data_IF_432366489532
#
_entry.id   IF_432366489532
#
_cell.length_a   1.000
_cell.length_b   1.000
_cell.length_c   1.000
_cell.angle_alpha   90.00
_cell.angle_beta   90.00
_cell.angle_gamma   90.00
#
_symmetry.space_group_name_H-M   'P 1'
#
loop_
_entity.id
_entity.type
_entity.pdbx_description
1 polymer ?
#
# COMPACT_ATOMS: atom_id res chain seq x y z
N UNK A 1 -14.91 18.57 2.92
CA UNK A 1 -13.84 18.59 2.02
C UNK A 1 -13.46 17.16 2.82
N UNK A 2 -13.62 15.93 1.68
CA UNK A 2 -12.90 14.59 1.39
C UNK A 2 -12.16 14.69 0.47
N UNK A 3 -10.69 15.23 1.41
CA UNK A 3 -9.47 14.95 0.23
C UNK A 3 -8.96 13.50 0.09
N UNK A 4 -8.68 13.42 -1.34
CA UNK A 4 -8.54 11.93 -1.87
C UNK A 4 -7.03 11.63 -1.20
N UNK A 5 -6.89 10.08 -0.91
CA UNK A 5 -5.64 9.81 -0.15
C UNK A 5 -4.80 9.05 -1.07
N UNK A 6 -4.10 9.80 -1.72
CA UNK A 6 -3.19 9.29 -3.04
C UNK A 6 -2.01 9.86 -2.50
N UNK A 7 -0.78 9.42 -1.96
CA UNK A 7 0.19 8.92 -1.56
C UNK A 7 1.20 8.42 -2.54
N UNK A 8 2.40 8.70 -2.65
CA UNK A 8 3.58 8.03 -2.85
C UNK A 8 4.61 8.00 -1.78
N UNK A 9 5.38 6.88 -1.08
CA UNK A 9 6.16 6.57 -0.35
C UNK A 9 7.18 6.04 -0.72
N UNK A 10 8.54 6.21 -0.56
CA UNK A 10 9.71 6.02 -0.57
C UNK A 10 9.87 5.15 0.49
N UNK A 11 10.22 3.63 -0.20
CA UNK A 11 10.52 2.84 0.51
C UNK A 11 12.18 2.34 0.40
N UNK A 12 13.05 2.60 -0.34
CA UNK A 12 14.26 2.14 -1.05
C UNK A 12 13.94 0.70 -1.82
N UNK A 13 13.61 -0.54 -1.10
CA UNK A 13 13.67 -1.63 -2.04
C UNK A 13 12.45 -1.79 -1.68
N UNK A 14 11.09 -2.29 -2.56
CA UNK A 14 10.23 -3.48 -1.91
C UNK A 14 10.94 -4.49 -2.22
N UNK A 15 10.42 -5.07 -1.38
CA UNK A 15 10.50 -6.53 -0.76
C UNK A 15 9.43 -7.60 -1.29
N UNK A 16 8.46 -6.74 -1.00
CA UNK A 16 7.31 -7.43 -1.43
C UNK A 16 6.39 -8.00 -0.11
N UNK A 17 5.55 -8.60 0.46
CA UNK A 17 4.89 -9.42 0.63
C UNK A 17 4.03 -8.50 1.78
N UNK A 18 2.95 -9.06 2.73
CA UNK A 18 2.06 -8.60 3.57
C UNK A 18 2.56 -7.53 4.79
N UNK A 19 3.76 -8.46 5.38
CA UNK A 19 4.77 -7.84 6.74
C UNK A 19 5.43 -6.14 6.07
N UNK A 20 5.32 -5.64 4.69
CA UNK A 20 6.41 -5.09 4.28
C UNK A 20 5.64 -3.27 3.92
N UNK A 21 4.16 -4.23 3.43
CA UNK A 21 2.97 -3.63 3.41
C UNK A 21 2.64 -3.04 5.00
N UNK A 22 2.46 -3.96 5.31
CA UNK A 22 1.67 -2.93 7.20
C UNK A 22 3.05 -2.31 7.35
N UNK A 23 4.23 -2.71 7.43
CA UNK A 23 5.35 -1.31 7.83
C UNK A 23 5.21 -0.09 7.17
N UNK A 24 5.22 -0.24 5.79
CA UNK A 24 4.82 1.31 5.01
C UNK A 24 3.22 1.86 5.47
N UNK A 25 2.12 0.91 5.65
CA UNK A 25 1.12 1.98 6.17
C UNK A 25 1.10 2.32 8.03
N UNK A 26 2.13 1.54 8.34
CA UNK A 26 2.13 2.05 9.61
C UNK A 26 3.46 3.70 9.35
N UNK A 27 4.17 3.35 8.95
CA UNK A 27 4.68 4.39 8.40
C UNK A 27 4.21 5.40 8.37
N UNK A 28 3.13 5.42 7.38
CA UNK A 28 2.19 6.42 7.36
C UNK A 28 0.68 6.84 8.18
N UNK A 29 0.78 6.20 9.33
CA UNK A 29 0.38 6.20 10.33
C UNK A 29 -1.16 6.07 9.75
N UNK A 30 -1.04 4.86 9.01
CA UNK A 30 -2.76 4.08 8.55
C UNK A 30 -2.60 2.85 8.97
N UNK A 31 -3.18 2.70 9.77
CA UNK A 31 -3.52 1.09 10.40
C UNK A 31 -4.49 0.59 9.40
N UNK A 32 -4.13 -0.95 8.72
CA UNK A 32 -5.06 -1.57 8.21
C UNK A 32 -5.82 -2.97 9.12
N UNK A 33 -6.97 -2.83 8.84
CA UNK A 33 -8.10 -3.93 9.57
C UNK A 33 -7.29 -5.12 8.47
N UNK A 34 -7.77 -5.12 7.33
CA UNK A 34 -7.73 -6.17 6.39
C UNK A 34 -6.34 -5.86 5.28
N UNK A 35 -5.90 -6.85 4.60
CA UNK A 35 -4.87 -6.67 3.81
C UNK A 35 -5.26 -7.73 2.42
N UNK A 36 -5.51 -7.39 1.15
CA UNK A 36 -5.55 -8.51 0.81
C UNK A 36 -4.68 -8.13 -0.69
N UNK A 37 -3.99 -9.53 -1.16
CA UNK A 37 -3.05 -9.13 -2.06
C UNK A 37 -4.01 -9.40 -3.35
N UNK A 38 -3.89 -8.79 -4.28
CA UNK A 38 -4.76 -8.66 -5.84
C UNK A 38 -3.88 -8.96 -6.84
N UNK A 39 -3.12 -8.60 -7.11
CA UNK A 39 -1.96 -8.88 -8.35
C UNK A 39 -0.25 -8.96 -7.85
N UNK A 40 -0.07 -10.46 -7.91
CA UNK A 40 1.57 -10.63 -7.95
C UNK A 40 1.88 -10.77 -9.06
N UNK A 41 2.87 -10.44 -9.54
CA UNK A 41 3.80 -10.47 -10.60
C UNK A 41 4.87 -10.34 -10.38
N UNK A 42 5.75 -10.38 -11.59
CA UNK A 42 7.40 -10.16 -11.51
C UNK A 42 8.29 -9.35 -11.13
N UNK A 43 7.29 -8.36 -11.10
CA UNK A 43 7.59 -6.37 -11.49
C UNK A 43 7.08 -5.72 -10.67
N UNK A 44 5.75 -6.50 -10.13
CA UNK A 44 4.56 -5.55 -9.32
C UNK A 44 3.64 -6.00 -8.45
N UNK A 45 3.65 -5.64 -7.30
CA UNK A 45 2.53 -6.01 -6.59
C UNK A 45 1.35 -5.00 -6.37
N UNK A 46 0.29 -5.33 -6.46
CA UNK A 46 -1.06 -4.82 -5.71
C UNK A 46 -1.84 -5.31 -4.81
N UNK A 47 -2.07 -4.52 -3.44
CA UNK A 47 -2.87 -4.68 -2.50
C UNK A 47 -3.94 -3.67 -2.03
N UNK A 48 -4.76 -4.73 -2.09
CA UNK A 48 -6.38 -4.00 -1.41
C UNK A 48 -6.47 -4.35 0.02
N UNK A 49 -6.41 -2.80 0.24
CA UNK A 49 -6.38 -2.28 2.35
C UNK A 49 -7.39 -2.12 2.54
N UNK A 50 -8.55 -2.51 3.70
CA UNK A 50 -9.29 -1.67 4.26
C UNK A 50 -8.64 -1.32 5.45
N UNK A 51 -8.55 -0.12 5.77
CA UNK A 51 -7.98 0.70 7.05
C UNK A 51 -9.11 0.75 8.16
N UNK A 52 -8.52 0.93 9.26
CA UNK A 52 -9.24 0.64 10.66
C UNK A 52 -10.70 1.29 10.69
N UNK A 53 -10.38 2.84 9.95
CA UNK A 53 -11.21 3.88 9.87
C UNK A 53 -12.54 3.15 8.78
N UNK A 54 -12.04 2.28 8.15
CA UNK A 54 -13.77 2.11 7.55
C UNK A 54 -13.13 2.56 5.62
N UNK A 55 -12.37 2.93 5.80
CA UNK A 55 -11.82 3.53 4.13
C UNK A 55 -10.69 2.07 3.76
N UNK A 56 -10.95 2.40 2.13
CA UNK A 56 -10.27 1.24 1.42
C UNK A 56 -9.43 2.13 0.42
N UNK A 57 -8.20 1.62 0.90
CA UNK A 57 -7.03 2.25 0.00
C UNK A 57 -6.70 0.79 -0.74
N UNK A 58 -5.90 1.19 -2.30
CA UNK A 58 -4.51 0.30 -3.03
C UNK A 58 -3.29 0.41 -2.52
N UNK A 59 -2.97 -0.19 -2.46
CA UNK A 59 -0.76 -0.23 -2.28
C UNK A 59 -0.69 -0.66 -3.68
N UNK A 60 -0.03 -0.12 -4.71
CA UNK A 60 0.59 -0.18 -5.96
C UNK A 60 2.35 -0.46 -5.75
N UNK A 61 2.73 -1.61 -5.76
CA UNK A 61 4.00 -1.24 -5.50
C UNK A 61 4.80 -1.85 -7.14
N UNK A 62 6.21 -1.22 -7.44
CA UNK A 62 7.45 -1.86 -8.22
C UNK A 62 8.19 -2.52 -7.23
N UNK A 63 8.57 -4.07 -8.00
CA UNK A 63 9.83 -4.41 -7.40
C UNK A 63 10.98 -3.61 -8.21
N UNK A 64 10.82 -2.79 -9.31
CA UNK A 64 11.63 -1.81 -10.10
C UNK A 64 12.00 -0.44 -9.66
N UNK A 65 11.24 -0.13 -8.67
CA UNK A 65 11.27 0.85 -8.16
C UNK A 65 11.08 1.43 -6.96
N UNK A 66 11.80 2.06 -6.34
CA UNK A 66 12.01 2.33 -5.11
C UNK A 66 11.15 3.22 -4.05
N UNK A 67 10.00 3.11 -4.62
CA UNK A 67 8.68 3.64 -4.71
C UNK A 67 7.36 2.94 -4.37
N UNK A 68 6.50 2.88 -3.67
CA UNK A 68 5.15 2.51 -3.17
C UNK A 68 4.39 3.73 -3.54
N UNK A 69 2.76 3.74 -4.56
CA UNK A 69 1.73 4.74 -4.64
C UNK A 69 0.78 3.75 -3.35
N UNK A 70 0.04 4.36 -2.22
CA UNK A 70 -0.88 4.00 -2.04
C UNK A 70 -2.38 5.29 -2.59
N UNK A 71 -3.48 4.74 -3.12
CA UNK A 71 -4.64 5.53 -3.32
C UNK A 71 -5.56 5.00 -2.90
N UNK A 72 -6.73 5.87 -2.34
CA UNK A 72 -8.14 5.31 -1.93
C UNK A 72 -8.84 4.97 -2.73
N UNK A 73 -9.88 3.98 -2.85
CA UNK A 73 -10.87 3.61 -3.45
C UNK A 73 -12.10 3.14 -3.33
#
# INVERSE_FOLDING_TARGET
MSGKLDRTVNVGKYKGGEAQVRTILGSQGLDAKTIVLKTHDQHNESWDIVLANGKKVQLLASKKNPSVTIKEV
#
